data_IF_796469767774
#
_entry.id   IF_796469767774
#
_cell.length_a   1.000
_cell.length_b   1.000
_cell.length_c   1.000
_cell.angle_alpha   90.00
_cell.angle_beta   90.00
_cell.angle_gamma   90.00
#
_symmetry.space_group_name_H-M   'P 1'
#
loop_
_entity.id
_entity.type
_entity.pdbx_description
1 polymer ?
#
# COMPACT_ATOMS: atom_id res chain seq x y z
N UNK A 1 1.99 -0.07 -11.47
CA UNK A 1 2.11 -0.89 -10.01
C UNK A 1 1.23 -2.23 -10.29
N UNK A 2 0.20 -2.65 -10.81
CA UNK A 2 -0.75 -3.66 -10.73
C UNK A 2 0.09 -4.76 -11.92
N UNK A 3 0.58 -4.61 -12.61
CA UNK A 3 1.26 -5.53 -13.47
C UNK A 3 2.31 -5.85 -12.52
N UNK A 4 3.20 -4.73 -12.23
CA UNK A 4 4.66 -5.33 -11.77
C UNK A 4 4.37 -6.00 -10.25
N UNK A 5 3.11 -5.75 -9.45
CA UNK A 5 2.70 -6.42 -8.52
C UNK A 5 2.33 -7.99 -9.54
N UNK A 6 1.54 -8.05 -9.86
CA UNK A 6 0.66 -9.33 -10.85
C UNK A 6 2.20 -10.29 -11.12
N UNK A 7 3.23 -9.43 -11.74
CA UNK A 7 4.20 -10.33 -12.33
C UNK A 7 5.15 -10.79 -10.99
N UNK A 8 5.15 -10.11 -9.97
CA UNK A 8 6.23 -10.70 -8.99
C UNK A 8 5.35 -12.21 -8.25
N UNK A 9 4.04 -12.24 -8.38
CA UNK A 9 3.42 -13.03 -7.55
C UNK A 9 3.48 -14.04 -8.64
N UNK A 10 2.53 -14.13 -9.55
CA UNK A 10 2.30 -14.76 -10.76
C UNK A 10 3.26 -15.53 -11.15
N UNK A 11 5.07 -15.00 -11.73
CA UNK A 11 5.90 -14.95 -12.75
C UNK A 11 6.24 -15.71 -11.29
N UNK A 12 6.46 -15.58 -9.98
CA UNK A 12 7.29 -16.75 -9.35
C UNK A 12 6.85 -17.62 -8.60
N UNK A 13 5.22 -17.76 -8.77
CA UNK A 13 4.31 -19.07 -8.55
C UNK A 13 4.35 -20.02 -9.97
N UNK A 14 5.04 -19.50 -11.10
CA UNK A 14 4.51 -20.06 -12.34
C UNK A 14 6.34 -20.92 -12.52
N UNK A 15 7.41 -20.20 -12.05
CA UNK A 15 9.05 -20.70 -11.86
C UNK A 15 8.59 -21.72 -10.75
N UNK A 16 8.05 -21.92 -9.72
CA UNK A 16 8.17 -23.09 -9.29
C UNK A 16 7.79 -24.13 -9.52
N UNK A 17 6.18 -23.90 -10.67
CA UNK A 17 5.41 -24.71 -10.81
C UNK A 17 6.40 -25.44 -11.86
N UNK A 18 7.31 -24.98 -12.71
CA UNK A 18 8.27 -25.30 -13.95
C UNK A 18 9.23 -26.30 -13.12
N UNK A 19 10.05 -26.00 -11.48
CA UNK A 19 10.77 -26.57 -10.91
C UNK A 19 10.06 -27.77 -9.97
N UNK A 20 8.88 -28.00 -10.60
CA UNK A 20 7.43 -29.02 -9.31
C UNK A 20 7.93 -28.82 -8.04
N UNK A 21 8.08 -27.60 -7.68
CA UNK A 21 7.52 -27.11 -6.12
C UNK A 21 6.33 -26.76 -6.19
N UNK A 22 5.95 -26.82 -4.79
CA UNK A 22 4.76 -25.49 -4.34
C UNK A 22 4.99 -24.13 -3.80
N UNK A 23 4.62 -23.39 -4.38
CA UNK A 23 4.67 -21.83 -3.97
C UNK A 23 3.86 -21.64 -2.77
N UNK A 24 3.75 -21.42 -1.48
CA UNK A 24 3.24 -20.58 -0.69
C UNK A 24 3.39 -19.29 -0.42
N UNK A 25 1.92 -18.59 -0.67
CA UNK A 25 1.97 -17.16 -0.77
C UNK A 25 1.41 -16.70 0.38
N UNK A 26 2.63 -15.72 1.37
CA UNK A 26 1.83 -15.04 2.47
C UNK A 26 2.12 -13.59 2.14
N UNK A 27 0.78 -12.82 2.54
CA UNK A 27 0.46 -11.85 2.52
C UNK A 27 -0.21 -11.10 3.68
N UNK A 28 -1.10 -9.79 3.61
CA UNK A 28 -1.55 -9.39 4.73
C UNK A 28 -3.05 -9.20 4.13
N UNK A 29 -3.50 -8.89 4.92
CA UNK A 29 -5.71 -8.79 4.62
C UNK A 29 -5.41 -7.04 4.60
N UNK A 30 -4.11 -6.29 4.30
CA UNK A 30 -4.53 -4.59 4.41
C UNK A 30 -4.14 -4.40 3.14
N UNK A 31 -3.47 -5.29 2.13
CA UNK A 31 -2.88 -4.91 0.40
C UNK A 31 -3.91 -4.58 -0.22
N UNK A 32 -3.38 -3.67 -0.93
CA UNK A 32 -3.63 -3.01 -2.51
C UNK A 32 -4.49 -4.57 -3.24
N UNK A 33 -5.56 -3.60 -3.55
CA UNK A 33 -6.37 -4.77 -4.51
C UNK A 33 -5.82 -5.43 -5.75
N UNK A 34 -4.57 -5.14 -6.34
CA UNK A 34 -3.84 -5.31 -7.21
C UNK A 34 -2.94 -7.13 -6.90
N UNK A 35 -2.80 -6.94 -5.32
CA UNK A 35 -1.87 -8.08 -4.55
C UNK A 35 -3.37 -9.01 -4.34
N UNK A 36 -4.31 -8.94 -3.32
CA UNK A 36 -5.77 -9.56 -3.00
C UNK A 36 -6.29 -10.36 -4.39
N UNK A 37 -6.13 -9.75 -5.18
CA UNK A 37 -7.46 -9.81 -6.47
C UNK A 37 -6.05 -10.84 -6.80
N UNK A 38 -4.90 -10.73 -7.33
CA UNK A 38 -3.69 -11.57 -7.79
C UNK A 38 -3.34 -12.93 -6.66
N UNK A 39 -3.45 -12.72 -5.70
CA UNK A 39 -3.30 -13.90 -4.75
C UNK A 39 -4.56 -14.80 -4.66
N UNK A 40 -5.67 -13.96 -4.57
CA UNK A 40 -6.93 -15.05 -4.78
C UNK A 40 -6.89 -15.81 -5.54
N UNK A 41 -6.21 -15.18 -7.31
CA UNK A 41 -6.34 -16.00 -7.97
C UNK A 41 -5.78 -17.34 -8.26
N UNK A 42 -4.10 -16.86 -7.75
CA UNK A 42 -3.41 -18.00 -7.64
C UNK A 42 -3.75 -18.95 -6.58
N UNK A 43 -4.61 -18.87 -5.42
CA UNK A 43 -4.77 -19.67 -4.21
C UNK A 43 -6.55 -20.50 -5.06
N UNK A 44 -7.00 -19.88 -5.79
CA UNK A 44 -8.19 -20.94 -6.94
C UNK A 44 -7.22 -21.80 -7.73
N UNK A 45 -6.36 -21.89 -8.30
CA UNK A 45 -5.72 -22.35 -9.02
C UNK A 45 -4.86 -23.66 -8.48
N UNK A 46 -4.78 -23.32 -7.04
CA UNK A 46 -3.40 -23.86 -6.25
C UNK A 46 -4.84 -24.71 -5.36
N UNK A 47 -5.74 -24.49 -5.20
CA UNK A 47 -6.84 -25.47 -4.72
C UNK A 47 -7.04 -26.68 -5.42
N UNK A 48 -7.24 -26.57 -7.54
CA UNK A 48 -7.13 -27.60 -8.12
C UNK A 48 -5.83 -28.22 -8.66
N UNK A 49 -4.68 -27.91 -8.24
CA UNK A 49 -3.54 -28.27 -9.18
C UNK A 49 -2.23 -28.72 -7.60
N UNK A 50 -2.47 -28.29 -6.38
CA UNK A 50 -1.83 -28.47 -5.45
C UNK A 50 -0.27 -27.50 -5.16
N UNK A 51 -0.28 -26.79 -6.33
CA UNK A 51 0.96 -26.20 -6.44
C UNK A 51 1.03 -24.52 -5.71
N UNK A 52 0.11 -24.29 -4.91
CA UNK A 52 -0.13 -22.85 -4.71
C UNK A 52 -1.11 -22.80 -3.15
N UNK A 53 -0.60 -22.36 -2.31
CA UNK A 53 -1.54 -22.10 -1.40
C UNK A 53 -1.56 -20.71 -0.54
N UNK A 54 -1.95 -20.35 -0.09
CA UNK A 54 -1.94 -18.61 0.58
C UNK A 54 -2.16 -18.67 1.85
N UNK A 55 -1.60 -18.01 2.59
CA UNK A 55 -1.54 -16.92 3.81
C UNK A 55 -2.03 -15.48 4.05
N UNK A 56 -3.14 -15.19 4.63
CA UNK A 56 -3.49 -14.05 5.14
C UNK A 56 -3.28 -13.44 6.50
N UNK A 57 -1.89 -12.70 7.03
CA UNK A 57 -1.70 -12.26 7.79
C UNK A 57 -2.51 -11.18 8.75
N UNK A 58 -2.39 -11.35 9.66
CA UNK A 58 -3.20 -10.27 10.87
C UNK A 58 -2.24 -9.19 10.58
N UNK A 59 -3.40 -7.84 11.36
CA UNK A 59 -2.50 -6.68 11.39
C UNK A 59 -2.82 -6.36 12.99
N UNK A 60 -1.87 -5.50 13.55
CA UNK A 60 -2.49 -4.62 14.57
C UNK A 60 -3.76 -3.77 14.34
N UNK A 61 -4.29 -3.16 15.33
CA UNK A 61 -4.95 -1.64 15.60
C UNK A 61 -4.48 -0.47 14.82
N UNK A 62 -2.72 -0.54 14.63
CA UNK A 62 -2.47 0.93 13.73
C UNK A 62 -1.92 0.34 12.44
N UNK A 63 -1.86 -1.41 11.63
CA UNK A 63 -1.56 -1.39 10.48
C UNK A 63 -0.56 -2.25 10.53
N UNK A 64 0.22 -2.56 11.65
CA UNK A 64 1.66 -3.73 11.34
C UNK A 64 1.18 -4.46 11.47
N UNK A 65 2.25 -5.05 10.71
CA UNK A 65 2.30 -7.00 10.46
C UNK A 65 2.20 -7.90 11.71
N UNK A 66 1.73 -8.96 11.97
CA UNK A 66 1.62 -9.78 13.45
C UNK A 66 3.09 -10.74 12.56
N UNK A 67 4.07 -9.90 13.26
CA UNK A 67 5.52 -10.91 12.94
C UNK A 67 5.39 -11.94 13.99
N UNK A 68 4.56 -12.83 15.24
CA UNK A 68 4.63 -13.78 15.50
C UNK A 68 3.78 -14.63 14.70
N UNK A 69 2.87 -14.29 13.80
CA UNK A 69 2.29 -14.66 13.21
C UNK A 69 2.66 -14.86 11.82
N UNK A 70 3.81 -14.20 10.93
CA UNK A 70 4.77 -14.54 9.74
C UNK A 70 5.82 -15.55 10.26
N UNK A 71 6.08 -15.42 11.44
CA UNK A 71 7.20 -16.09 11.96
C UNK A 71 6.83 -17.95 12.23
N UNK A 72 5.56 -18.13 12.62
CA UNK A 72 4.69 -19.61 12.66
C UNK A 72 4.65 -20.09 11.28
N UNK A 73 4.71 -19.26 10.14
CA UNK A 73 3.91 -20.09 8.91
C UNK A 73 5.26 -20.48 8.49
N UNK A 74 6.03 -19.92 8.92
CA UNK A 74 7.52 -20.42 8.48
C UNK A 74 7.92 -22.15 9.28
N UNK A 75 7.73 -21.58 10.49
CA UNK A 75 7.92 -23.10 11.46
C UNK A 75 7.09 -23.72 11.09
N UNK A 76 5.82 -24.16 10.58
CA UNK A 76 4.89 -24.74 10.91
C UNK A 76 4.72 -26.02 9.44
N UNK A 77 5.77 -25.24 8.42
CA UNK A 77 6.56 -26.58 7.42
C UNK A 77 7.56 -26.99 8.07
N UNK A 78 7.63 -28.31 8.56
CA UNK A 78 8.04 -28.93 8.95
C UNK A 78 9.43 -29.74 7.49
N UNK A 79 9.09 -29.84 6.37
CA UNK A 79 10.42 -29.98 4.96
C UNK A 79 10.23 -28.87 3.93
N UNK A 80 11.40 -28.26 4.53
CA UNK A 80 11.71 -27.23 3.89
C UNK A 80 12.31 -27.52 2.05
N UNK A 81 12.81 -28.23 1.73
CA UNK A 81 13.00 -28.54 0.55
C UNK A 81 11.81 -29.04 -0.85
N UNK A 82 10.46 -28.41 -0.22
CA UNK A 82 9.12 -28.67 -1.15
C UNK A 82 8.70 -27.27 -1.33
N UNK A 83 9.03 -26.24 -0.74
CA UNK A 83 8.39 -25.46 -0.69
C UNK A 83 8.65 -23.97 -0.70
N UNK A 84 8.50 -23.21 -1.42
CA UNK A 84 8.99 -21.79 -2.13
C UNK A 84 8.20 -20.93 -1.27
N UNK A 85 8.93 -20.32 -0.53
CA UNK A 85 7.70 -19.17 0.28
C UNK A 85 7.94 -17.83 -0.08
N UNK A 86 7.39 -17.19 -1.05
CA UNK A 86 6.71 -16.23 -0.87
C UNK A 86 6.01 -14.70 -0.35
N UNK A 87 6.78 -14.30 0.47
CA UNK A 87 6.39 -12.87 1.36
C UNK A 87 5.77 -11.82 0.62
N UNK A 88 4.96 -11.26 0.24
CA UNK A 88 4.63 -10.20 -0.47
C UNK A 88 3.72 -8.87 0.36
N UNK A 89 4.41 -8.02 1.00
CA UNK A 89 3.83 -6.71 1.78
C UNK A 89 3.75 -5.62 0.87
N UNK A 90 2.67 -4.73 0.93
CA UNK A 90 3.30 -3.18 0.77
C UNK A 90 4.06 -2.61 2.22
N UNK A 91 4.98 -1.67 1.46
CA UNK A 91 5.76 -1.19 2.34
C UNK A 91 4.76 0.16 3.14
N UNK A 92 4.17 0.69 2.79
CA UNK A 92 3.54 1.71 3.17
C UNK A 92 1.67 1.89 3.05
N UNK A 93 1.18 1.28 3.71
CA UNK A 93 -0.73 0.98 3.49
C UNK A 93 -0.97 2.42 2.69
N UNK A 94 -2.37 2.78 1.48
CA UNK A 94 -2.34 3.11 0.89
C UNK A 94 -4.08 4.77 1.64
N UNK A 95 -4.24 3.45 2.59
CA UNK A 95 -5.40 4.32 2.98
C UNK A 95 -4.91 4.69 4.30
N UNK A 96 -4.84 3.83 5.55
CA UNK A 96 -4.18 4.93 6.88
C UNK A 96 -2.32 4.93 6.34
N UNK A 97 -1.52 4.93 5.85
CA UNK A 97 -0.39 5.54 5.63
C UNK A 97 0.65 5.11 6.32
N UNK A 98 0.28 3.49 7.62
CA UNK A 98 1.55 3.14 8.60
C UNK A 98 2.40 2.57 7.40
N UNK A 99 3.74 2.71 7.48
CA UNK A 99 4.84 2.25 6.89
C UNK A 99 5.24 0.93 7.73
N UNK A 100 5.30 -0.32 6.92
CA UNK A 100 6.20 -1.40 7.76
C UNK A 100 7.34 -1.42 7.98
N UNK A 101 7.85 -1.86 8.84
CA UNK A 101 9.13 -2.76 9.45
C UNK A 101 9.93 -3.34 8.32
N UNK A 102 10.18 -2.94 6.80
CA UNK A 102 10.47 -3.74 6.08
C UNK A 102 11.88 -4.92 6.29
N UNK A 103 13.06 -4.03 7.21
CA UNK A 103 14.08 -4.69 7.79
C UNK A 103 13.61 -6.39 8.58
N UNK A 104 13.09 -5.59 9.46
CA UNK A 104 12.72 -6.85 10.35
C UNK A 104 11.75 -8.23 9.67
N UNK A 105 11.05 -7.42 8.56
CA UNK A 105 10.29 -8.41 7.77
C UNK A 105 11.25 -9.66 7.21
N UNK A 106 11.84 -8.61 6.62
CA UNK A 106 13.40 -9.28 5.59
C UNK A 106 14.04 -10.32 6.18
N UNK A 107 14.54 -9.84 7.83
CA UNK A 107 14.92 -10.78 8.59
C UNK A 107 14.07 -12.07 8.88
N UNK A 108 13.03 -12.19 9.04
CA UNK A 108 12.55 -13.21 9.48
C UNK A 108 11.66 -13.85 8.29
N UNK A 109 11.91 -13.36 7.09
CA UNK A 109 11.79 -14.06 5.43
C UNK A 109 12.72 -14.97 5.26
N UNK A 110 13.92 -13.86 5.04
CA UNK A 110 15.66 -14.67 4.72
C UNK A 110 15.95 -15.89 5.85
N UNK A 111 15.39 -15.70 7.18
CA UNK A 111 15.96 -16.85 8.40
C UNK A 111 15.61 -17.93 7.74
N UNK A 112 14.43 -18.20 7.26
CA UNK A 112 13.36 -19.73 6.66
C UNK A 112 13.89 -19.79 5.37
N UNK A 113 14.52 -18.79 4.43
CA UNK A 113 15.01 -18.87 3.17
C UNK A 113 13.73 -18.43 1.97
N UNK A 114 13.20 -17.71 2.51
CA UNK A 114 12.07 -17.17 1.97
C UNK A 114 12.44 -15.94 1.02
N UNK A 115 11.65 -15.57 0.31
CA UNK A 115 11.91 -14.60 -0.80
C UNK A 115 10.76 -13.41 -0.68
N UNK A 116 10.92 -12.46 -0.34
CA UNK A 116 10.64 -11.10 -0.24
C UNK A 116 10.39 -10.31 -1.25
N UNK A 117 8.99 -10.10 -1.37
CA UNK A 117 7.98 -9.21 -2.33
C UNK A 117 7.95 -7.92 -1.80
N UNK A 118 8.24 -6.70 -2.33
CA UNK A 118 7.24 -5.05 -1.58
C UNK A 118 6.58 -4.70 -2.45
N UNK A 119 5.34 -4.60 -2.26
CA UNK A 119 4.86 -2.95 -2.98
C UNK A 119 4.91 -1.90 -2.59
N UNK A 120 5.92 -0.80 -3.00
CA UNK A 120 6.32 0.49 -2.29
C UNK A 120 5.58 1.56 -3.39
N UNK A 121 4.52 1.07 -3.67
CA UNK A 121 3.68 1.90 -4.65
C UNK A 121 3.67 3.43 -3.88
N UNK A 122 3.03 3.46 -2.59
CA UNK A 122 2.74 4.83 -1.93
C UNK A 122 3.90 5.01 -0.97
N UNK A 123 4.95 4.06 -0.85
CA UNK A 123 6.16 4.85 -0.28
C UNK A 123 7.56 5.39 -1.48
N UNK A 124 7.28 5.11 -2.67
CA UNK A 124 8.43 5.07 -3.39
C UNK A 124 8.15 6.44 -3.84
N UNK A 125 9.37 7.40 -3.88
CA UNK A 125 9.59 9.01 -3.70
C UNK A 125 9.23 9.56 -2.30
N UNK A 126 8.34 8.46 -1.71
CA UNK A 126 8.03 8.93 -0.35
C UNK A 126 8.51 9.19 1.19
N UNK A 127 9.66 8.11 0.71
CA UNK A 127 10.60 7.72 1.89
C UNK A 127 11.43 6.86 1.45
N UNK A 128 13.04 7.29 1.67
CA UNK A 128 14.47 6.66 1.07
C UNK A 128 14.12 4.81 1.26
N UNK A 129 14.27 4.55 0.43
CA UNK A 129 14.41 2.94 -0.20
C UNK A 129 15.88 2.81 -0.56
N UNK A 130 16.29 1.86 -0.01
CA UNK A 130 17.42 0.98 0.05
C UNK A 130 17.09 -0.59 -0.20
N UNK A 131 16.85 -0.84 -1.23
CA UNK A 131 16.67 -2.59 -1.53
C UNK A 131 17.53 -3.70 -0.69
N UNK A 132 18.88 -3.05 -0.77
CA UNK A 132 20.07 -4.24 -0.33
C UNK A 132 20.40 -3.83 0.98
N UNK A 133 19.83 -2.86 1.91
CA UNK A 133 20.14 -2.54 3.07
C UNK A 133 18.55 -3.76 3.76
N UNK A 134 17.58 -3.13 3.42
CA UNK A 134 16.14 -3.83 3.63
C UNK A 134 15.82 -5.16 3.20
N UNK A 135 16.92 -5.64 2.92
CA UNK A 135 16.94 -6.75 2.25
C UNK A 135 15.60 -7.43 1.08
N UNK A 136 15.42 -6.82 0.34
CA UNK A 136 14.09 -6.36 -0.75
C UNK A 136 14.61 -7.37 -1.76
N UNK A 137 13.38 -8.55 -2.23
CA UNK A 137 14.37 -9.05 -3.33
C UNK A 137 13.57 -9.01 -4.53
N UNK A 138 12.18 -8.49 -4.55
CA UNK A 138 11.75 -7.70 -5.26
C UNK A 138 10.78 -6.58 -4.92
N UNK A 139 10.30 -5.22 -6.13
CA UNK A 139 9.89 -4.05 -5.32
C UNK A 139 9.28 -3.50 -6.75
N UNK A 140 7.63 -3.07 -6.47
CA UNK A 140 7.22 -2.79 -7.43
C UNK A 140 6.45 -1.13 -6.45
N UNK A 141 6.95 -0.36 -7.83
CA UNK A 141 6.28 1.08 -7.75
C UNK A 141 5.42 1.39 -9.28
N UNK A 142 5.13 3.05 -9.42
CA UNK A 142 4.03 3.41 -10.01
C UNK A 142 4.45 4.54 -10.75
N UNK A 143 4.53 5.04 -11.43
CA UNK A 143 5.51 6.56 -11.72
C UNK A 143 4.36 7.65 -11.41
N UNK A 144 2.94 7.60 -11.57
CA UNK A 144 1.83 8.52 -11.16
C UNK A 144 1.78 8.91 -9.57
N UNK A 145 2.71 7.87 -8.74
CA UNK A 145 2.49 8.15 -7.51
C UNK A 145 3.42 8.83 -6.83
N UNK A 146 4.59 9.15 -7.64
CA UNK A 146 6.02 9.88 -7.55
C UNK A 146 5.77 11.19 -8.50
N UNK A 147 4.47 12.09 -9.08
CA UNK A 147 3.78 13.02 -10.02
C UNK A 147 4.25 12.62 -11.51
N UNK A 148 4.83 11.37 -12.02
CA UNK A 148 5.07 10.73 -13.07
C UNK A 148 3.77 10.78 -14.07
N UNK A 149 3.86 10.12 -15.17
CA UNK A 149 2.60 9.45 -15.87
C UNK A 149 2.16 8.60 -15.48
N UNK A 150 1.09 8.35 -15.69
CA UNK A 150 -0.31 7.22 -15.33
C UNK A 150 0.39 5.62 -16.58
N UNK A 151 0.06 4.74 -16.42
CA UNK A 151 0.52 3.58 -16.98
C UNK A 151 1.33 3.34 -16.88
N UNK A 152 2.63 3.82 -16.42
CA UNK A 152 3.97 3.25 -16.20
C UNK A 152 4.28 2.87 -14.57
N UNK A 153 5.06 1.86 -14.42
CA UNK A 153 5.79 1.03 -13.35
C UNK A 153 6.93 0.53 -13.82
N UNK A 154 7.48 -0.03 -12.45
CA UNK A 154 8.33 -0.87 -12.80
C UNK A 154 8.45 -1.90 -11.95
N UNK A 155 9.06 -3.16 -11.96
CA UNK A 155 8.87 -4.18 -10.96
C UNK A 155 10.65 -4.35 -11.09
N UNK A 156 11.35 -4.18 -9.71
CA UNK A 156 12.51 -4.43 -9.72
C UNK A 156 12.95 -6.06 -9.23
N UNK A 157 13.76 -6.74 -9.60
CA UNK A 157 14.14 -7.72 -9.15
C UNK A 157 16.09 -8.20 -9.01
N UNK A 158 15.94 -8.74 -7.69
CA UNK A 158 17.10 -9.37 -7.16
C UNK A 158 18.14 -10.15 -8.10
N UNK A 159 18.89 -10.40 -8.40
CA UNK A 159 20.00 -11.35 -9.10
C UNK A 159 19.27 -13.06 -8.50
N UNK A 160 19.39 -13.73 -9.48
CA UNK A 160 19.10 -15.20 -8.56
C UNK A 160 17.49 -14.97 -8.53
N UNK A 161 16.78 -14.20 -8.39
CA UNK A 161 15.32 -14.66 -8.27
C UNK A 161 14.87 -15.41 -9.61
N UNK A 162 14.64 -16.20 -9.73
CA UNK A 162 13.32 -16.94 -11.04
C UNK A 162 11.71 -16.37 -11.18
N UNK A 163 11.70 -15.60 -11.87
CA UNK A 163 9.80 -15.25 -12.22
C UNK A 163 9.81 -15.86 -13.75
N UNK A 164 8.74 -16.09 -13.85
CA UNK A 164 8.20 -16.03 -15.60
C UNK A 164 7.50 -15.02 -15.89
N UNK A 165 7.99 -14.61 -17.45
CA UNK A 165 7.04 -13.17 -17.83
C UNK A 165 5.54 -13.98 -17.46
N UNK A 166 4.35 -12.81 -17.60
CA UNK A 166 3.24 -12.61 -17.65
C UNK A 166 3.41 -11.85 -18.80
N UNK A 167 3.59 -11.52 -19.31
CA UNK A 167 3.62 -11.22 -21.18
C UNK A 167 4.41 -11.40 -21.91
N UNK A 168 4.37 -12.23 -22.54
CA UNK A 168 5.57 -13.31 -23.57
C UNK A 168 6.31 -12.26 -24.87
N UNK A 169 7.26 -12.00 -25.08
CA UNK A 169 7.46 -11.34 -26.12
C UNK A 169 9.21 -11.72 -26.10
N UNK A 170 9.93 -11.06 -27.39
CA UNK A 170 11.56 -11.06 -26.75
C UNK A 170 12.05 -9.63 -26.11
N UNK A 171 10.84 -8.58 -25.70
CA UNK A 171 11.53 -7.32 -25.50
C UNK A 171 12.38 -7.75 -24.01
N UNK A 172 12.64 -6.63 -23.55
CA UNK A 172 13.21 -6.67 -21.70
C UNK A 172 14.02 -8.25 -21.61
N UNK A 173 14.85 -8.86 -22.81
CA UNK A 173 15.18 -9.81 -22.66
C UNK A 173 14.36 -11.00 -22.34
N UNK A 174 13.14 -10.93 -22.56
CA UNK A 174 12.42 -12.44 -22.80
C UNK A 174 11.72 -11.79 -21.52
N UNK A 175 11.60 -11.30 -20.85
CA UNK A 175 10.81 -11.45 -19.09
C UNK A 175 9.79 -10.53 -19.57
N UNK A 176 9.65 -9.29 -20.09
CA UNK A 176 8.56 -8.43 -20.71
C UNK A 176 8.06 -8.40 -22.00
N UNK A 177 7.36 -8.59 -22.87
CA UNK A 177 6.71 -8.75 -24.18
C UNK A 177 6.25 -7.51 -24.13
N UNK A 178 6.26 -7.05 -25.77
CA UNK A 178 5.35 -5.84 -25.87
C UNK A 178 6.54 -4.31 -25.90
N UNK A 179 6.49 -3.65 -27.24
CA UNK A 179 7.35 -2.39 -27.25
C UNK A 179 7.42 -1.74 -25.97
N UNK A 180 8.45 -0.89 -25.91
CA UNK A 180 8.75 -0.24 -24.25
C UNK A 180 7.62 1.07 -25.20
N UNK A 181 7.28 1.67 -24.07
CA UNK A 181 6.64 2.98 -23.52
C UNK A 181 7.90 3.98 -23.69
N UNK A 182 8.64 4.60 -24.42
CA UNK A 182 9.73 5.23 -23.85
C UNK A 182 9.38 6.84 -23.65
N UNK A 183 7.91 7.17 -24.00
CA UNK A 183 7.82 8.02 -23.26
C UNK A 183 7.59 8.45 -22.06
N UNK A 184 6.64 7.12 -21.66
CA UNK A 184 5.98 7.40 -20.17
C UNK A 184 7.58 6.73 -19.48
N UNK A 185 8.75 5.83 -19.78
CA UNK A 185 9.79 5.78 -19.36
C UNK A 185 10.33 6.70 -18.80
N UNK A 186 10.73 7.88 -19.64
CA UNK A 186 11.45 9.37 -19.96
C UNK A 186 10.60 9.64 -18.78
N UNK A 187 9.29 9.67 -18.70
CA UNK A 187 8.55 10.66 -17.82
C UNK A 187 8.57 10.67 -16.08
N UNK A 188 8.68 8.92 -16.10
CA UNK A 188 8.69 8.43 -14.79
C UNK A 188 10.11 8.87 -14.27
N UNK A 189 11.19 8.74 -15.12
CA UNK A 189 12.81 8.60 -14.74
C UNK A 189 13.18 10.15 -14.68
N UNK A 190 12.12 11.46 -14.69
CA UNK A 190 11.99 13.01 -14.63
C UNK A 190 11.13 13.06 -13.32
N UNK A 191 9.83 12.35 -13.25
CA UNK A 191 9.41 12.18 -11.61
C UNK A 191 10.31 12.19 -10.74
N UNK A 192 11.38 10.94 -10.68
CA UNK A 192 12.15 10.00 -9.76
C UNK A 192 13.01 11.09 -9.58
N UNK A 193 13.35 11.79 -10.48
CA UNK A 193 14.71 12.86 -9.95
C UNK A 193 13.94 14.49 -9.00
N UNK A 194 13.08 14.51 -9.76
CA UNK A 194 12.55 15.51 -8.96
C UNK A 194 11.73 15.62 -7.42
N UNK A 195 11.23 14.11 -7.19
CA UNK A 195 10.51 13.54 -6.01
C UNK A 195 12.03 13.04 -5.30
N UNK A 196 13.72 12.61 -5.69
CA UNK A 196 14.74 12.62 -5.39
C UNK A 196 15.31 13.93 -4.36
N UNK A 197 14.92 14.73 -5.42
CA UNK A 197 15.20 16.30 -5.22
C UNK A 197 14.20 16.37 -3.58
N UNK A 198 13.48 16.86 -3.61
CA UNK A 198 12.63 16.88 -2.80
C UNK A 198 12.42 15.85 -1.29
N UNK A 199 13.06 15.10 -1.88
CA UNK A 199 13.35 13.99 -0.58
C UNK A 199 14.32 14.69 0.06
N UNK A 200 14.91 15.88 0.43
CA UNK A 200 16.14 16.60 1.20
C UNK A 200 15.44 17.21 1.99
N UNK A 201 14.13 18.19 1.78
CA UNK A 201 12.97 18.50 2.56
C UNK A 201 11.63 17.98 2.74
N UNK A 202 12.10 16.83 3.06
CA UNK A 202 11.02 16.02 3.77
C UNK A 202 10.37 16.51 4.75
N UNK A 203 11.33 17.12 5.65
CA UNK A 203 10.55 16.90 6.82
C UNK A 203 9.66 18.80 7.11
N UNK A 204 9.86 19.33 6.15
CA UNK A 204 8.55 20.37 5.87
C UNK A 204 7.40 19.72 6.10
N UNK A 205 7.34 18.46 5.32
CA UNK A 205 5.78 18.42 4.62
C UNK A 205 5.66 16.82 5.93
N UNK A 206 6.08 16.28 6.76
CA UNK A 206 6.22 15.69 8.11
C UNK A 206 5.51 16.56 8.91
N UNK A 207 5.84 18.08 9.07
CA UNK A 207 5.65 19.19 9.93
C UNK A 207 4.24 19.57 9.75
N UNK A 208 4.07 19.82 8.32
CA UNK A 208 2.93 19.76 7.98
C UNK A 208 1.59 18.63 8.08
N UNK A 209 1.90 17.76 7.99
CA UNK A 209 1.24 16.33 8.37
C UNK A 209 0.57 16.07 9.46
N UNK A 210 1.69 17.04 10.75
CA UNK A 210 1.44 16.23 11.42
C UNK A 210 0.41 17.44 12.38
N UNK A 211 1.09 18.66 12.00
CA UNK A 211 0.36 19.94 12.12
C UNK A 211 -0.94 19.65 11.81
N UNK A 212 -2.02 18.89 10.70
CA UNK A 212 -3.16 18.77 9.71
C UNK A 212 -3.75 17.70 10.80
N UNK A 213 -2.69 16.68 11.33
CA UNK A 213 -3.35 15.87 12.42
C UNK A 213 -3.73 16.20 13.59
N UNK A 214 -2.69 17.14 14.17
CA UNK A 214 -2.62 17.56 15.17
C UNK A 214 -4.36 18.60 15.31
N UNK A 215 -4.71 19.32 14.58
CA UNK A 215 -6.00 20.17 14.32
C UNK A 215 -7.00 19.30 14.01
N UNK A 216 -7.53 18.35 13.13
CA UNK A 216 -8.12 17.58 13.29
C UNK A 216 -8.73 16.40 14.53
N UNK A 217 -7.15 16.04 15.79
CA UNK A 217 -7.38 15.64 16.93
C UNK A 217 -8.39 16.83 17.57
N UNK A 218 -7.83 17.77 17.42
CA UNK A 218 -8.25 18.88 18.06
C UNK A 218 -9.61 19.30 18.01
N UNK A 219 -10.43 19.31 17.17
CA UNK A 219 -11.38 19.03 16.30
C UNK A 219 -12.32 17.77 16.88
N UNK A 220 -11.73 16.77 17.50
CA UNK A 220 -12.79 15.64 18.12
C UNK A 220 -12.42 14.19 17.18
N UNK A 221 -11.93 14.50 15.91
CA UNK A 221 -11.45 13.21 15.10
C UNK A 221 -10.33 12.23 15.96
N UNK A 222 -10.42 11.36 15.83
CA UNK A 222 -9.50 9.76 16.01
C UNK A 222 -8.53 9.32 14.97
N UNK A 223 -6.98 9.55 14.89
CA UNK A 223 -6.51 9.09 13.85
C UNK A 223 -6.41 7.27 14.06
N UNK A 224 -6.87 7.11 12.53
CA UNK A 224 -6.39 5.31 12.07
C UNK A 224 -5.06 5.34 11.64
N UNK A 225 -4.30 4.26 12.04
CA UNK A 225 -3.11 3.88 11.94
C UNK A 225 -2.02 4.76 12.36
N UNK A 226 -1.23 4.06 12.63
CA UNK A 226 0.07 4.80 13.06
C UNK A 226 0.69 6.38 13.35
N UNK A 227 0.94 6.91 14.45
CA UNK A 227 1.18 8.59 14.25
C UNK A 227 2.94 8.32 13.98
N UNK A 228 3.32 7.46 14.46
CA UNK A 228 4.99 7.59 14.05
C UNK A 228 5.76 6.87 12.78
N UNK A 229 4.83 6.17 12.73
CA UNK A 229 5.34 5.16 11.33
C UNK A 229 4.50 5.32 10.52
N UNK A 230 4.76 6.47 9.56
CA UNK A 230 3.49 7.09 8.36
C UNK A 230 4.40 7.72 7.73
N UNK A 231 3.90 7.74 6.59
CA UNK A 231 3.70 8.31 5.38
C UNK A 231 3.58 10.12 5.71
N UNK A 232 4.21 10.61 4.82
CA UNK A 232 4.20 12.22 5.13
C UNK A 232 3.62 13.07 4.82
N UNK A 233 2.70 12.16 3.81
CA UNK A 233 1.62 12.86 3.09
C UNK A 233 0.38 12.15 3.26
N UNK A 234 0.28 11.83 3.93
CA UNK A 234 -1.06 10.99 4.30
C UNK A 234 -1.78 11.21 6.25
N UNK A 235 -2.94 11.76 5.78
CA UNK A 235 -3.72 12.02 7.08
C UNK A 235 -4.90 10.79 6.67
N UNK A 236 -5.24 9.98 8.20
CA UNK A 236 -6.45 9.21 8.13
C UNK A 236 -7.04 9.39 9.22
N UNK A 237 -8.25 9.96 9.54
CA UNK A 237 -8.95 10.19 10.57
C UNK A 237 -10.33 9.52 10.42
N UNK A 238 -11.36 9.10 11.70
CA UNK A 238 -12.05 8.94 12.04
C UNK A 238 -13.43 9.99 12.32
N UNK A 239 -14.29 10.41 12.03
CA UNK A 239 -14.91 11.31 12.31
C UNK A 239 -15.64 11.30 13.75
N UNK A 240 -16.00 12.61 14.77
CA UNK A 240 -17.18 12.04 15.42
C UNK A 240 -18.26 11.48 15.30
N UNK A 241 -18.51 10.95 16.38
CA UNK A 241 -20.08 10.03 16.63
C UNK A 241 -21.47 11.25 16.01
N UNK A 242 -21.98 10.28 14.94
CA UNK A 242 -23.33 11.19 14.22
C UNK A 242 -22.57 11.72 12.92
N UNK A 243 -21.21 12.24 12.18
CA UNK A 243 -20.98 12.47 11.52
C UNK A 243 -20.68 11.76 10.15
N UNK A 244 -21.18 11.70 9.08
CA UNK A 244 -20.94 10.74 8.45
C UNK A 244 -19.87 11.16 7.13
N UNK A 245 -18.81 10.36 6.71
CA UNK A 245 -17.55 11.19 6.01
C UNK A 245 -18.60 10.80 4.22
N UNK A 246 -19.01 10.36 3.91
CA UNK A 246 -19.52 10.63 2.70
C UNK A 246 -20.23 12.37 2.31
N UNK A 247 -21.12 12.57 3.61
CA UNK A 247 -21.74 13.69 3.65
C UNK A 247 -20.63 14.98 3.48
N UNK A 248 -19.80 14.56 4.75
CA UNK A 248 -18.47 15.22 4.83
C UNK A 248 -17.77 15.88 3.47
N UNK A 249 -17.49 14.47 2.49
CA UNK A 249 -16.97 14.72 1.39
C UNK A 249 -17.54 15.53 0.70
N UNK A 250 -19.01 15.91 0.26
CA UNK A 250 -19.97 16.55 -0.13
C UNK A 250 -19.95 17.64 -0.08
N UNK A 251 -19.81 17.95 1.07
CA UNK A 251 -19.94 19.39 1.77
C UNK A 251 -18.58 20.06 1.41
N UNK A 252 -16.99 19.26 1.61
CA UNK A 252 -16.29 19.83 1.41
C UNK A 252 -15.67 20.08 0.02
N UNK A 253 -15.95 18.95 -1.22
CA UNK A 253 -16.29 19.37 -2.55
C UNK A 253 -16.46 20.63 -3.00
N UNK A 254 -17.74 21.29 -2.44
CA UNK A 254 -18.15 22.49 -2.67
C UNK A 254 -17.50 23.81 -2.43
N UNK A 255 -16.53 23.16 -1.61
CA UNK A 255 -15.83 24.37 -1.19
C UNK A 255 -14.10 24.07 -1.93
N UNK A 256 -14.18 23.71 -2.78
CA UNK A 256 -12.73 22.60 -3.67
C UNK A 256 -12.16 22.11 -3.06
N UNK A 257 -12.37 21.80 -1.81
CA UNK A 257 -11.45 20.66 -1.27
C UNK A 257 -12.11 19.10 -1.89
N UNK A 258 -10.84 18.40 -1.82
CA UNK A 258 -10.47 17.08 -2.52
C UNK A 258 -10.12 15.93 -1.07
N UNK A 259 -11.19 15.17 -0.79
CA UNK A 259 -10.16 14.39 0.11
C UNK A 259 -11.00 12.66 -0.14
N UNK A 260 -10.96 12.15 0.47
CA UNK A 260 -10.99 10.36 -0.07
C UNK A 260 -11.75 9.67 1.51
N UNK A 261 -12.77 8.67 0.96
CA UNK A 261 -13.43 7.62 1.89
C UNK A 261 -12.78 7.01 2.19
N UNK A 262 -12.34 5.42 2.68
CA UNK A 262 -11.79 4.53 2.76
C UNK A 262 -12.24 3.44 1.66
N UNK A 263 -13.22 4.01 1.24
CA UNK A 263 -13.85 3.15 0.00
C UNK A 263 -14.04 3.79 -1.72
N UNK A 264 -13.08 5.01 -1.59
CA UNK A 264 -12.91 5.86 -3.05
C UNK A 264 -12.46 4.84 -3.71
N UNK A 265 -11.90 3.63 -3.79
CA UNK A 265 -11.62 2.65 -5.03
C UNK A 265 -13.13 1.49 -5.14
N UNK A 266 -13.93 1.54 -4.56
CA UNK A 266 -15.23 1.45 -4.21
C UNK A 266 -16.46 2.28 -5.15
N UNK A 267 -15.98 2.71 -5.78
CA UNK A 267 -17.13 4.21 -6.62
C UNK A 267 -18.76 3.31 -6.48
N UNK A 268 -18.86 2.06 -6.68
CA UNK A 268 -19.98 1.46 -6.89
C UNK A 268 -20.44 0.63 -5.79
N UNK A 269 -19.57 0.53 -5.09
CA UNK A 269 -20.12 -0.47 -3.44
C UNK A 269 -20.22 -0.13 -2.12
N UNK A 270 -21.33 0.68 -1.72
CA UNK A 270 -21.18 1.16 -0.05
C UNK A 270 -20.65 0.03 0.90
N UNK A 271 -19.82 -0.64 0.62
CA UNK A 271 -18.69 -1.58 1.42
C UNK A 271 -17.70 -0.70 2.18
N UNK A 272 -17.72 -1.00 3.91
CA UNK A 272 -16.88 -0.05 4.52
C UNK A 272 -15.35 -1.19 3.65
N UNK A 273 -14.05 0.06 4.00
CA UNK A 273 -12.73 -0.17 3.55
C UNK A 273 -12.47 -1.88 4.56
N UNK A 274 -12.05 -2.74 3.91
CA UNK A 274 -11.46 -3.63 4.16
C UNK A 274 -10.07 -3.61 5.27
N UNK A 275 -9.45 -2.56 4.89
CA UNK A 275 -8.64 -2.16 5.77
C UNK A 275 -9.09 -1.47 7.14
N UNK A 276 -9.68 -0.66 7.04
CA UNK A 276 -10.34 -0.03 8.41
C UNK A 276 -10.89 -1.53 9.33
N UNK A 277 -11.58 -1.97 8.35
CA UNK A 277 -11.93 -3.64 9.12
C UNK A 277 -10.83 -4.36 9.63
N UNK A 278 -9.52 -4.70 8.94
CA UNK A 278 -8.64 -5.23 9.42
C UNK A 278 -8.12 -4.85 10.51
N UNK A 279 -7.75 -3.29 10.64
CA UNK A 279 -7.74 -2.94 11.76
C UNK A 279 -8.65 -3.03 12.97
N UNK A 280 -9.65 -3.88 13.17
CA UNK A 280 -10.51 -4.16 14.17
C UNK A 280 -11.41 -3.12 13.98
N UNK A 281 -11.74 -2.36 13.24
CA UNK A 281 -12.85 -1.11 13.57
C UNK A 281 -14.44 -1.64 12.53
N UNK A 282 -15.21 -1.56 13.43
CA UNK A 282 -16.78 -1.66 12.98
C UNK A 282 -16.78 -1.08 11.74
N UNK A 283 -17.96 -1.63 11.28
CA UNK A 283 -18.55 -1.03 9.97
C UNK A 283 -18.71 0.52 10.28
N UNK A 284 -19.64 0.91 11.37
CA UNK A 284 -20.11 2.22 11.63
C UNK A 284 -18.91 3.31 11.72
N UNK A 285 -17.67 2.58 12.20
CA UNK A 285 -16.36 3.10 12.60
C UNK A 285 -15.67 3.99 11.16
N UNK A 286 -15.72 2.68 10.22
CA UNK A 286 -14.91 2.42 8.50
C UNK A 286 -15.52 3.45 8.54
N UNK A 287 -16.95 3.52 8.13
CA UNK A 287 -17.86 4.41 7.55
C UNK A 287 -17.82 6.02 7.71
N UNK A 288 -17.38 5.98 9.03
CA UNK A 288 -16.46 7.81 9.52
C UNK A 288 -15.38 8.19 9.37
N UNK A 289 -14.68 7.45 8.51
CA UNK A 289 -13.29 7.90 8.49
C UNK A 289 -13.07 8.44 6.74
N UNK A 290 -12.04 9.06 6.97
CA UNK A 290 -11.71 10.48 6.03
C UNK A 290 -10.51 9.99 5.93
N UNK A 291 -9.84 10.52 4.53
CA UNK A 291 -8.36 10.65 4.06
C UNK A 291 -8.17 11.50 3.24
N UNK A 292 -7.21 12.36 3.99
CA UNK A 292 -6.65 13.42 3.16
C UNK A 292 -5.03 13.04 2.58
N UNK A 293 -5.02 13.62 1.89
CA UNK A 293 -3.37 13.38 0.94
C UNK A 293 -2.74 14.73 0.96
N UNK A 294 -1.68 14.99 1.29
CA UNK A 294 -1.00 16.71 1.49
C UNK A 294 0.05 16.48 0.32
N UNK A 295 0.44 17.71 -0.76
CA UNK A 295 1.39 17.65 -1.45
C UNK A 295 2.87 18.62 -0.88
N UNK A 296 4.19 18.50 -1.10
CA UNK A 296 4.87 19.60 -0.68
C UNK A 296 4.27 21.07 -0.33
N UNK A 297 3.83 21.40 -1.24
CA UNK A 297 3.45 22.82 -1.79
C UNK A 297 2.23 23.38 -0.85
N UNK A 298 1.43 22.11 -0.12
CA UNK A 298 0.13 23.00 0.57
C UNK A 298 1.33 23.71 1.90
N UNK A 299 -0.19 24.56 2.07
CA UNK A 299 0.79 25.63 3.22
C UNK A 299 0.12 25.52 4.35
N UNK A 300 0.56 26.34 5.66
CA UNK A 300 0.09 26.19 7.00
C UNK A 300 -1.52 26.83 6.72
N UNK A 301 -1.29 27.66 6.25
CA UNK A 301 -3.08 28.69 5.34
C UNK A 301 -3.77 27.84 5.24
N UNK A 302 -3.58 26.76 3.71
CA UNK A 302 -4.22 26.02 2.94
C UNK A 302 -4.98 25.13 4.23
N UNK A 303 -3.94 24.12 5.26
CA UNK A 303 -4.58 23.13 6.03
C UNK A 303 -5.39 23.92 7.65
N UNK A 304 -5.52 25.13 7.79
CA UNK A 304 -6.01 26.14 8.73
C UNK A 304 -7.47 26.15 7.91
N UNK A 305 -7.56 26.32 6.57
CA UNK A 305 -8.65 26.84 5.83
C UNK A 305 -9.47 25.24 5.72
N UNK A 306 -8.73 24.28 5.15
CA UNK A 306 -9.56 22.72 5.47
C UNK A 306 -9.82 22.45 7.09
N UNK A 307 -9.39 22.72 7.67
CA UNK A 307 -9.80 22.48 9.26
C UNK A 307 -10.90 23.13 9.53
N UNK A 308 -10.84 24.47 9.19
CA UNK A 308 -12.36 25.37 9.62
C UNK A 308 -13.23 24.83 8.55
N UNK A 309 -13.24 24.51 7.49
CA UNK A 309 -14.14 24.05 6.72
C UNK A 309 -14.74 22.81 7.25
N UNK A 310 -13.92 21.49 7.77
CA UNK A 310 -14.09 20.78 8.17
C UNK A 310 -15.04 20.68 9.26
N UNK A 311 -14.49 21.73 10.50
CA UNK A 311 -15.35 22.20 11.71
C UNK A 311 -16.82 22.48 11.10
N UNK A 312 -17.03 23.46 10.30
CA UNK A 312 -18.24 23.85 10.13
C UNK A 312 -18.94 23.17 9.55
N UNK A 313 -18.85 22.22 8.46
CA UNK A 313 -19.33 21.12 8.19
C UNK A 313 -20.03 20.14 9.65
N UNK A 314 -19.00 19.94 10.23
CA UNK A 314 -19.65 18.91 11.33
C UNK A 314 -20.27 19.50 11.97
N UNK A 315 -20.67 20.95 12.37
CA UNK A 315 -21.15 21.48 12.88
C UNK A 315 -22.41 21.91 12.08
N UNK A 316 -22.85 21.70 11.16
CA UNK A 316 -24.25 22.06 10.33
C UNK A 316 -24.76 20.77 10.43
N UNK A 317 -23.98 19.45 10.12
CA UNK A 317 -24.48 18.28 10.57
C UNK A 317 -24.77 18.01 11.48
N UNK A 318 -24.19 18.01 13.25
CA UNK A 318 -24.71 17.87 14.12
C UNK A 318 -26.40 18.68 14.28
N UNK A 319 -26.33 19.93 13.78
CA UNK A 319 -27.20 20.74 14.13
C UNK A 319 -28.76 20.26 12.77
N UNK A 320 -28.30 19.50 12.18
CA UNK A 320 -29.32 18.49 11.35
C UNK A 320 -29.93 17.26 12.08
N UNK A 321 -29.43 16.88 12.41
CA UNK A 321 -29.59 15.15 13.64
C UNK A 321 -30.52 15.78 14.43
#
# INVERSE_FOLDING_TARGET
SSESNCWAIQGYVFAGMMDISTTSIVTTKIEHKSIMECVDAMDRLGNNTFYCDVTYLDVDELGFVDMDQLESVFKEREEPDYYDILVSIQMANNEVGTIQNIMDISEVVHKYGGVLHVDATQAFGQIPIDVKAMGIDMLSASAHKVGGVKGVGFLYKKNGIEIQPIIYGSQNTGLRGGTENVAGIVGFAKAVELASNEMEDKNALYMKRDYFMRELIISGCCPNGSLVSRLPNNINVMLPEGIGSEELLYMLDLDDIQCGTGSACNSHSKKPSYVLKALGLTDEKAARSIRFTISSDITFEDIDYVVEEVVKAMKIMRNSN
#
